data_IF_672093849888
#
_entry.id   IF_672093849888
#
_cell.length_a   1.000
_cell.length_b   1.000
_cell.length_c   1.000
_cell.angle_alpha   90.00
_cell.angle_beta   90.00
_cell.angle_gamma   90.00
#
_symmetry.space_group_name_H-M   'P 1'
#
loop_
_entity.id
_entity.type
_entity.pdbx_description
1 polymer ?
#
# COMPACT_ATOMS: atom_id res chain seq x y z
N UNK A 1 8.88 23.78 -40.81
CA UNK A 1 7.97 22.53 -40.77
C UNK A 1 8.34 21.44 -39.78
N UNK A 2 7.53 21.22 -38.96
CA UNK A 2 7.47 20.25 -37.50
C UNK A 2 8.60 19.04 -37.95
N UNK A 3 9.17 18.66 -36.85
CA UNK A 3 8.84 17.48 -35.78
C UNK A 3 9.47 17.54 -34.65
N UNK A 4 9.48 18.12 -33.74
CA UNK A 4 10.14 17.60 -32.28
C UNK A 4 9.19 17.15 -31.68
N UNK A 5 9.60 15.21 -31.43
CA UNK A 5 8.36 14.28 -31.09
C UNK A 5 8.69 14.78 -29.63
N UNK A 6 7.71 15.44 -29.35
CA UNK A 6 7.43 15.61 -27.64
C UNK A 6 7.16 14.35 -27.06
N UNK A 7 8.21 13.25 -26.20
CA UNK A 7 7.50 12.25 -25.71
C UNK A 7 7.54 12.70 -24.30
N UNK A 8 6.19 13.08 -24.12
CA UNK A 8 5.70 13.49 -22.54
C UNK A 8 5.26 11.65 -22.03
N UNK A 9 6.44 11.39 -21.37
CA UNK A 9 5.28 9.76 -20.47
C UNK A 9 4.85 10.21 -18.85
N UNK A 10 3.67 10.44 -19.43
CA UNK A 10 3.00 10.90 -18.02
C UNK A 10 2.75 9.77 -17.33
N UNK A 11 3.74 9.40 -15.83
CA UNK A 11 3.24 8.21 -15.32
C UNK A 11 2.05 9.13 -14.51
N UNK A 12 0.94 8.90 -14.82
CA UNK A 12 -0.39 8.78 -14.07
C UNK A 12 -0.46 8.35 -13.05
N UNK A 13 0.60 8.28 -11.81
CA UNK A 13 0.03 7.97 -10.35
C UNK A 13 -1.46 8.76 -10.04
N UNK A 14 -2.29 7.85 -9.84
CA UNK A 14 -3.72 8.36 -9.92
C UNK A 14 -3.72 8.82 -8.27
N UNK A 15 -3.50 9.70 -8.05
CA UNK A 15 -3.65 9.86 -6.36
C UNK A 15 -5.39 9.86 -5.86
N UNK A 16 -5.63 8.69 -5.18
CA UNK A 16 -6.71 8.01 -4.59
C UNK A 16 -8.03 9.05 -4.44
N UNK A 17 -7.62 9.87 -3.73
CA UNK A 17 -8.12 10.99 -3.10
C UNK A 17 -9.61 11.15 -3.74
N UNK A 18 -9.96 10.93 -5.05
CA UNK A 18 -11.11 11.29 -5.46
C UNK A 18 -12.30 10.38 -6.28
N UNK A 19 -11.33 9.04 -6.17
CA UNK A 19 -12.41 8.17 -7.09
C UNK A 19 -13.67 7.44 -6.56
N UNK A 20 -14.43 7.75 -7.01
CA UNK A 20 -15.99 6.54 -6.58
C UNK A 20 -15.60 5.17 -5.98
N UNK A 21 -16.02 4.82 -4.86
CA UNK A 21 -15.83 3.37 -4.97
C UNK A 21 -16.71 2.31 -4.75
N UNK A 22 -16.30 1.50 -5.20
CA UNK A 22 -14.98 1.01 -5.34
C UNK A 22 -14.35 1.48 -6.58
N UNK A 23 -13.38 1.02 -6.72
CA UNK A 23 -12.82 1.82 -8.42
C UNK A 23 -12.36 0.93 -9.33
N UNK A 24 -12.31 1.60 -10.42
CA UNK A 24 -12.56 0.61 -11.35
C UNK A 24 -11.04 -0.38 -11.32
N UNK A 25 -11.53 -1.87 -11.77
CA UNK A 25 -10.01 -2.77 -11.73
C UNK A 25 -9.01 -2.81 -12.64
N UNK A 26 -7.36 -2.70 -11.93
CA UNK A 26 -6.32 -2.10 -12.75
C UNK A 26 -5.12 -2.69 -12.23
N UNK A 27 -3.89 -2.45 -12.76
CA UNK A 27 -2.42 -3.14 -12.32
C UNK A 27 -1.83 -1.80 -11.63
N UNK A 28 -2.78 -1.21 -10.33
CA UNK A 28 -1.85 -0.79 -9.63
C UNK A 28 -2.65 0.52 -9.08
N UNK A 29 -2.23 1.37 -7.85
CA UNK A 29 -2.79 2.47 -7.58
C UNK A 29 -1.54 2.82 -6.95
N UNK A 30 -1.62 4.19 -6.34
CA UNK A 30 -0.37 5.09 -5.38
C UNK A 30 -1.34 5.77 -4.24
N UNK A 31 -0.43 5.22 -3.00
CA UNK A 31 -1.60 5.73 -1.81
C UNK A 31 -0.83 6.90 -0.64
N UNK A 32 -1.30 7.78 -0.48
CA UNK A 32 -0.38 8.85 0.37
C UNK A 32 -0.24 8.20 1.89
N UNK A 33 0.89 8.95 2.32
CA UNK A 33 1.03 8.20 3.73
C UNK A 33 -0.14 9.08 4.42
N UNK A 34 -0.51 7.90 5.83
CA UNK A 34 -1.61 8.27 6.78
C UNK A 34 -2.93 7.52 5.73
N UNK A 35 -2.44 6.73 4.70
CA UNK A 35 -4.16 6.26 4.49
C UNK A 35 -4.14 4.59 5.22
N UNK A 36 -6.05 4.41 4.93
CA UNK A 36 -5.73 3.08 5.54
C UNK A 36 -7.18 2.10 3.88
N UNK A 37 -6.84 1.61 3.47
CA UNK A 37 -7.63 0.80 2.40
C UNK A 37 -7.71 -0.23 2.28
N UNK A 38 -8.52 -0.81 1.72
CA UNK A 38 -8.85 -2.01 1.05
C UNK A 38 -8.98 -2.51 -0.35
N UNK A 39 -8.34 -3.50 -0.55
CA UNK A 39 -8.48 -4.02 -2.03
C UNK A 39 -9.07 -5.58 -2.37
N UNK A 40 -9.70 -5.33 -3.33
CA UNK A 40 -10.16 -6.78 -3.75
C UNK A 40 -9.61 -6.82 -5.02
N UNK A 41 -9.44 -7.98 -5.65
CA UNK A 41 -8.17 -8.84 -6.62
C UNK A 41 -9.49 -9.25 -7.12
N UNK A 42 -8.91 -9.35 -8.96
CA UNK A 42 -9.68 -9.83 -9.75
C UNK A 42 -8.99 -10.39 -10.71
N UNK A 43 -9.07 -11.63 -11.00
CA UNK A 43 -7.80 -12.57 -11.82
C UNK A 43 -7.69 -12.18 -13.16
N UNK A 44 -6.31 -11.53 -13.50
CA UNK A 44 -6.57 -11.43 -15.26
C UNK A 44 -5.94 -12.47 -15.90
N UNK A 45 -5.08 -13.49 -15.21
CA UNK A 45 -5.19 -14.80 -15.55
C UNK A 45 -4.98 -15.77 -14.62
N UNK A 46 -4.16 -17.05 -14.84
CA UNK A 46 -4.12 -18.41 -13.55
C UNK A 46 -3.47 -17.86 -12.05
N UNK A 47 -2.79 -16.25 -12.53
CA UNK A 47 -1.34 -15.98 -11.92
C UNK A 47 -1.68 -14.87 -11.03
N UNK A 48 -2.37 -13.84 -12.68
CA UNK A 48 -2.09 -12.47 -12.12
C UNK A 48 -3.25 -11.80 -11.63
N UNK A 49 -3.63 -10.46 -11.31
CA UNK A 49 -4.29 -9.78 -10.61
C UNK A 49 -4.79 -8.93 -11.17
N UNK A 50 -5.64 -7.80 -11.21
CA UNK A 50 -5.57 -6.47 -11.01
C UNK A 50 -6.65 -6.35 -10.12
N UNK A 51 -6.57 -5.15 -9.59
CA UNK A 51 -7.62 -4.87 -8.37
C UNK A 51 -8.29 -3.23 -8.28
N UNK A 52 -9.19 -3.68 -7.43
CA UNK A 52 -9.78 -2.38 -7.37
C UNK A 52 -9.73 -1.96 -5.56
N UNK A 53 -9.97 -0.92 -5.51
CA UNK A 53 -10.26 0.32 -4.05
C UNK A 53 -11.53 -0.11 -3.68
N UNK A 54 -11.81 -0.54 -2.51
CA UNK A 54 -12.84 -1.05 -2.19
C UNK A 54 -13.64 -0.26 -0.96
N UNK A 55 -12.22 0.13 0.22
CA UNK A 55 -12.11 0.66 0.95
C UNK A 55 -11.20 1.98 0.60
N UNK A 56 -11.40 3.34 1.27
CA UNK A 56 -10.38 4.31 1.49
C UNK A 56 -10.66 5.51 2.74
N UNK A 57 -9.38 5.47 3.69
CA UNK A 57 -9.53 6.58 4.71
C UNK A 57 -8.59 7.02 4.77
N UNK A 58 -8.55 8.40 5.27
CA UNK A 58 -7.39 9.35 5.32
C UNK A 58 -7.28 9.35 6.87
N UNK A 59 -6.09 8.94 7.37
CA UNK A 59 -5.54 8.94 9.12
C UNK A 59 -4.31 9.52 9.31
N UNK A 60 -3.95 10.28 10.60
CA UNK A 60 -3.32 10.89 10.82
C UNK A 60 -2.57 9.62 12.35
N UNK A 61 -3.25 8.94 12.24
CA UNK A 61 -3.26 7.35 13.47
C UNK A 61 -1.78 7.19 13.35
N UNK A 62 -0.86 7.02 14.36
CA UNK A 62 0.07 7.00 14.79
C UNK A 62 0.56 5.34 15.65
N UNK A 63 0.53 4.23 15.10
CA UNK A 63 0.57 2.78 15.86
C UNK A 63 1.35 2.40 16.57
N UNK A 64 0.91 1.59 17.58
CA UNK A 64 2.16 0.41 17.80
C UNK A 64 2.36 -0.57 16.63
N UNK A 65 3.68 -0.13 16.39
CA UNK A 65 4.40 -1.78 15.66
C UNK A 65 4.09 -2.88 15.89
N UNK A 66 4.54 -3.40 17.80
CA UNK A 66 4.33 -4.32 17.92
C UNK A 66 2.41 -5.22 18.52
N UNK A 67 1.88 -3.72 18.46
CA UNK A 67 0.64 -4.01 19.35
C UNK A 67 -0.44 -3.14 18.01
N UNK A 68 -1.19 -4.25 17.16
CA UNK A 68 -1.58 -3.86 16.36
C UNK A 68 -2.99 -4.18 15.68
N UNK A 69 -2.94 -5.63 16.44
CA UNK A 69 -4.43 -6.49 16.76
C UNK A 69 -5.49 -5.77 16.25
N UNK A 70 -5.66 -4.62 16.41
CA UNK A 70 -6.43 -3.78 16.98
C UNK A 70 -7.00 -3.28 15.51
N UNK A 71 -6.12 -3.18 14.56
CA UNK A 71 -6.09 -1.69 13.62
C UNK A 71 -6.51 -2.17 12.57
N UNK A 72 -7.32 -3.57 11.98
CA UNK A 72 -8.26 -4.37 11.09
C UNK A 72 -9.34 -4.93 11.90
N UNK A 73 -10.54 -4.71 11.18
CA UNK A 73 -11.52 -5.37 11.84
C UNK A 73 -11.19 -7.26 12.28
N UNK A 74 -11.56 -7.57 12.83
CA UNK A 74 -11.01 -8.91 13.61
C UNK A 74 -11.65 -10.33 11.69
N UNK A 75 -12.83 -9.84 11.90
CA UNK A 75 -13.76 -10.43 10.66
C UNK A 75 -13.67 -9.02 9.49
N UNK A 76 -13.14 -9.66 8.38
CA UNK A 76 -13.38 -8.70 7.21
C UNK A 76 -13.87 -8.81 6.09
N UNK A 77 -14.05 -8.85 5.14
CA UNK A 77 -14.18 -9.73 3.72
C UNK A 77 -13.26 -10.58 3.17
N UNK A 78 -13.93 -11.80 2.91
CA UNK A 78 -13.39 -12.49 2.64
C UNK A 78 -12.93 -12.55 0.92
N UNK A 79 -11.55 -12.41 0.20
CA UNK A 79 -10.52 -12.20 -1.14
C UNK A 79 -10.72 -10.83 -0.66
N UNK A 80 -10.49 -10.12 0.53
CA UNK A 80 -9.86 -8.63 -0.06
C UNK A 80 -8.40 -8.39 1.08
N UNK A 81 -7.67 -7.62 0.84
CA UNK A 81 -6.82 -7.42 1.35
C UNK A 81 -6.82 -5.82 1.90
N UNK A 82 -6.16 -5.70 3.67
CA UNK A 82 -6.49 -4.35 4.06
C UNK A 82 -4.97 -4.05 4.17
N UNK A 83 -4.90 -2.74 4.09
CA UNK A 83 -3.71 -1.93 4.58
C UNK A 83 -3.86 -0.52 5.33
N UNK A 84 -2.66 -0.63 5.89
CA UNK A 84 -2.52 0.55 6.55
C UNK A 84 -1.10 1.05 5.79
N UNK A 85 -0.99 2.24 5.43
CA UNK A 85 0.59 2.95 5.14
C UNK A 85 0.26 4.56 5.68
N UNK A 86 1.14 4.78 6.93
CA UNK A 86 1.21 4.99 7.50
C UNK A 86 2.45 5.31 8.93
N UNK A 87 2.30 6.26 9.69
CA UNK A 87 3.55 6.21 10.92
C UNK A 87 2.89 5.12 12.09
N UNK A 88 4.06 4.54 12.11
CA UNK A 88 4.55 3.74 13.46
C UNK A 88 5.32 4.01 14.67
N UNK A 89 5.50 3.33 15.72
CA UNK A 89 6.32 3.74 16.70
C UNK A 89 6.25 2.44 17.68
N UNK A 90 7.12 2.71 18.93
CA UNK A 90 7.50 1.51 20.41
C UNK A 90 8.05 2.31 21.04
N UNK A 91 7.68 1.92 22.33
CA UNK A 91 8.42 2.31 23.34
C UNK A 91 7.62 2.87 24.34
N UNK A 92 8.41 2.83 25.81
CA UNK A 92 7.11 3.42 26.90
C UNK A 92 7.59 5.26 27.18
N UNK A 93 8.09 5.21 27.03
CA UNK A 93 8.45 6.59 26.91
C UNK A 93 8.28 7.44 25.75
N UNK A 94 7.93 8.93 25.91
CA UNK A 94 7.72 10.16 24.82
C UNK A 94 8.87 9.87 24.23
N UNK A 95 9.68 10.19 24.62
CA UNK A 95 11.54 10.36 23.88
C UNK A 95 11.65 8.61 23.30
N UNK A 96 11.40 7.73 23.24
CA UNK A 96 11.67 6.77 22.90
C UNK A 96 10.37 6.88 21.68
N UNK A 97 9.42 6.53 22.06
CA UNK A 97 8.15 6.76 20.80
C UNK A 97 8.94 7.64 19.81
N UNK A 98 9.30 9.20 19.86
CA UNK A 98 9.65 9.81 18.95
C UNK A 98 10.83 9.50 18.22
N UNK A 99 12.08 8.86 18.64
CA UNK A 99 12.94 8.41 18.31
C UNK A 99 12.77 7.12 17.42
N UNK A 100 12.16 6.10 17.66
CA UNK A 100 11.82 5.20 16.66
C UNK A 100 10.63 5.05 16.40
N UNK A 101 9.91 6.43 15.63
CA UNK A 101 9.50 6.24 14.54
C UNK A 101 9.34 6.17 13.39
N UNK A 102 8.90 5.45 12.45
CA UNK A 102 8.83 4.92 10.95
C UNK A 102 7.60 4.78 10.23
N UNK A 103 8.41 4.78 9.27
CA UNK A 103 7.29 4.53 7.91
C UNK A 103 6.84 2.95 7.90
N UNK A 104 5.02 2.79 8.27
CA UNK A 104 4.78 1.07 8.26
C UNK A 104 4.24 1.30 6.99
N UNK A 105 4.19 -0.26 6.71
CA UNK A 105 3.19 -0.98 5.79
C UNK A 105 2.54 -2.25 6.37
N UNK A 106 1.29 -2.39 6.68
CA UNK A 106 0.59 -3.26 7.55
C UNK A 106 -0.20 -3.64 6.51
N UNK A 107 -0.24 -5.01 6.24
CA UNK A 107 -0.85 -6.17 5.12
C UNK A 107 -1.74 -6.56 6.02
N UNK A 108 -2.85 -7.27 5.74
CA UNK A 108 -3.94 -8.28 6.53
C UNK A 108 -4.31 -8.86 5.48
N UNK A 109 -3.64 -10.22 4.68
CA UNK A 109 -4.40 -10.53 3.90
C UNK A 109 -5.96 -11.48 4.02
N UNK A 110 -6.44 -11.26 3.69
CA UNK A 110 -7.92 -12.22 3.46
C UNK A 110 -8.54 -13.26 2.72
N UNK A 111 -7.67 -12.98 1.41
CA UNK A 111 -7.58 -13.57 0.24
C UNK A 111 -7.05 -15.42 0.33
N UNK A 112 -7.39 -16.13 -0.10
CA UNK A 112 -6.87 -17.58 -0.62
C UNK A 112 -5.52 -17.90 -1.07
N UNK A 113 -4.88 -16.14 -1.17
CA UNK A 113 -3.60 -16.47 -2.17
C UNK A 113 -2.78 -15.92 -1.58
N UNK A 114 -1.49 -16.56 -1.32
CA UNK A 114 0.02 -15.97 -1.00
C UNK A 114 0.21 -15.15 -2.13
N UNK A 115 1.06 -13.78 -2.60
CA UNK A 115 0.82 -13.00 -3.46
C UNK A 115 2.28 -12.37 -3.23
N UNK A 116 2.87 -12.12 -4.62
CA UNK A 116 4.01 -10.79 -4.78
C UNK A 116 3.13 -9.74 -5.48
N UNK A 117 4.21 -9.04 -5.12
CA UNK A 117 4.12 -7.17 -5.95
C UNK A 117 4.41 -6.39 -5.82
N UNK A 118 4.79 -5.97 -6.79
CA UNK A 118 5.39 -4.21 -6.51
C UNK A 118 5.55 -3.62 -6.06
N UNK A 119 5.88 -2.82 -4.83
CA UNK A 119 6.34 -1.84 -4.66
C UNK A 119 6.94 -0.62 -4.92
N UNK A 120 6.78 0.59 -5.61
CA UNK A 120 7.33 1.57 -5.26
C UNK A 120 7.25 2.75 -4.22
N UNK A 121 8.16 3.43 -4.34
CA UNK A 121 8.00 4.39 -3.31
C UNK A 121 7.96 5.83 -3.39
N UNK A 122 7.67 6.92 -3.35
CA UNK A 122 7.94 8.62 -3.49
C UNK A 122 8.83 8.80 -2.30
N UNK A 123 10.11 9.36 -2.31
CA UNK A 123 10.81 9.61 -1.12
C UNK A 123 10.53 11.43 -0.68
N UNK A 124 10.28 12.05 -1.87
CA UNK A 124 10.30 13.51 -2.13
C UNK A 124 8.64 14.11 -2.43
N UNK A 125 8.15 14.89 -2.08
CA UNK A 125 6.51 15.15 -1.48
C UNK A 125 6.51 15.56 -3.18
N UNK A 126 6.81 15.55 -4.20
CA UNK A 126 7.26 15.95 -5.60
C UNK A 126 7.81 14.64 -6.25
N UNK A 127 8.45 14.19 -6.07
CA UNK A 127 9.68 12.89 -6.36
C UNK A 127 9.20 12.24 -7.36
N UNK A 128 10.22 11.52 -7.73
CA UNK A 128 9.95 10.26 -8.74
C UNK A 128 9.52 9.15 -8.27
N UNK A 129 8.94 7.91 -8.00
CA UNK A 129 8.38 6.65 -7.92
C UNK A 129 10.11 5.75 -8.15
N UNK A 130 10.69 5.09 -7.55
CA UNK A 130 11.57 4.13 -7.29
C UNK A 130 11.12 3.06 -6.35
N UNK A 131 11.90 1.98 -7.35
CA UNK A 131 11.19 0.30 -6.77
C UNK A 131 11.66 0.30 -5.74
N UNK A 132 11.08 -0.26 -4.60
CA UNK A 132 11.47 -1.10 -3.47
C UNK A 132 11.46 -2.22 -3.28
N UNK A 133 12.03 -3.02 -2.19
CA UNK A 133 11.84 -4.49 -1.95
C UNK A 133 10.79 -4.81 -1.01
N UNK A 134 9.92 -5.97 -1.22
CA UNK A 134 8.76 -6.22 -0.14
C UNK A 134 9.10 -7.69 0.40
N UNK A 135 8.03 -7.98 1.19
CA UNK A 135 7.95 -9.22 1.23
C UNK A 135 6.75 -10.24 0.77
N UNK A 136 6.55 -9.63 0.54
CA UNK A 136 4.86 -10.01 -0.42
C UNK A 136 3.84 -10.31 1.05
N UNK A 137 3.02 -11.12 0.39
CA UNK A 137 1.30 -11.67 1.51
C UNK A 137 0.83 -12.72 1.47
N UNK A 138 1.52 -13.19 2.30
CA UNK A 138 0.53 -14.46 2.81
C UNK A 138 -0.43 -14.40 3.19
N UNK A 139 -1.59 -15.73 2.77
CA UNK A 139 -3.25 -16.34 2.82
C UNK A 139 -3.15 -15.95 4.20
N UNK A 140 -3.74 -15.37 4.64
CA UNK A 140 -4.47 -15.37 6.13
C UNK A 140 -3.69 -14.47 7.16
N UNK A 141 -2.72 -14.46 6.72
CA UNK A 141 -1.41 -13.74 7.55
C UNK A 141 -1.24 -11.90 7.75
N UNK A 142 -1.04 -11.19 8.62
CA UNK A 142 -0.49 -10.07 8.79
C UNK A 142 0.94 -9.76 8.28
N UNK A 143 1.51 -9.31 7.46
CA UNK A 143 2.53 -8.86 7.14
C UNK A 143 3.56 -7.52 7.66
N UNK A 144 4.12 -6.97 7.48
CA UNK A 144 4.71 -5.29 8.18
C UNK A 144 6.18 -5.01 7.37
N UNK A 145 5.89 -4.01 6.75
CA UNK A 145 6.98 -3.46 6.20
C UNK A 145 7.56 -2.22 6.86
N UNK A 146 8.55 -1.85 7.33
CA UNK A 146 9.26 -0.63 7.77
C UNK A 146 10.37 -0.32 7.53
N UNK A 147 10.12 1.02 6.80
CA UNK A 147 11.12 2.07 6.52
C UNK A 147 11.98 2.85 7.90
N UNK A 148 13.54 3.43 7.73
CA UNK A 148 13.86 4.18 8.49
C UNK A 148 13.93 5.30 7.75
N UNK A 149 13.33 5.42 6.90
CA UNK A 149 13.24 6.76 6.15
C UNK A 149 11.48 7.44 5.46
N UNK A 150 11.46 8.52 5.38
CA UNK A 150 10.01 8.96 4.79
C UNK A 150 10.04 8.70 3.38
N UNK A 151 8.80 8.03 3.36
CA UNK A 151 7.96 7.86 2.05
C UNK A 151 6.67 8.56 1.81
N UNK A 152 6.34 9.55 1.12
CA UNK A 152 5.07 10.60 0.90
C UNK A 152 4.08 9.80 0.17
N UNK A 153 4.64 8.88 -0.36
CA UNK A 153 3.70 7.98 -1.61
C UNK A 153 4.04 6.68 -1.51
N UNK A 154 3.09 5.30 -1.76
CA UNK A 154 3.69 4.11 -2.05
C UNK A 154 2.68 3.78 -3.45
N UNK A 155 3.30 2.87 -4.01
CA UNK A 155 2.50 2.57 -5.46
C UNK A 155 2.55 1.14 -5.42
N UNK A 156 1.48 0.63 -5.61
CA UNK A 156 1.13 -0.47 -5.50
C UNK A 156 0.26 -1.59 -6.65
N UNK A 157 1.16 -2.32 -7.62
CA UNK A 157 0.85 -3.19 -8.48
C UNK A 157 2.06 -4.78 -8.90
N UNK A 158 1.05 -4.58 -9.82
CA UNK A 158 1.53 -6.16 -10.38
C UNK A 158 1.35 -7.90 -9.75
N UNK A 159 0.19 -7.48 -8.84
CA UNK A 159 -0.17 -8.34 -7.65
C UNK A 159 -0.16 -9.95 -8.48
N UNK A 160 0.65 -11.03 -8.31
CA UNK A 160 0.38 -12.17 -9.07
C UNK A 160 0.91 -13.14 -7.61
N UNK A 161 0.25 -14.47 -7.76
CA UNK A 161 0.12 -15.79 -6.80
C UNK A 161 2.06 -15.80 -6.98
N UNK A 162 2.11 -15.49 -5.41
CA UNK A 162 3.31 -16.94 -4.95
C UNK A 162 3.40 -18.21 -5.68
N UNK A 163 4.44 -18.47 -6.21
CA UNK A 163 4.65 -20.19 -5.81
C UNK A 163 4.50 -21.20 -4.52
#
# INVERSE_FOLDING_TARGET
>A
MKKILLLIFVITASVVLAQDLPSEPRDGYAFPLGSKFRIKLYPVDSVSFNYSIVKFERTDKIVEIWDNDSLFEKEGEKGTIDFFFGLGTNGKTEEERIKNKKVLLLIKNRSKYSLSYTSDIQREENGEFTKTSNVGSHSGLKAIEMWPYMIYQIGLKEFKKMK
#
